data_IF_578414791285
#
_entry.id   IF_578414791285
#
_cell.length_a   1.000
_cell.length_b   1.000
_cell.length_c   1.000
_cell.angle_alpha   90.00
_cell.angle_beta   90.00
_cell.angle_gamma   90.00
#
_symmetry.space_group_name_H-M   'P 1'
#
loop_
_entity.id
_entity.type
_entity.pdbx_description
1 polymer ?
#
# COMPACT_ATOMS: atom_id res chain seq x y z
N UNK A 1 -24.83 4.72 -17.42
CA UNK A 1 -25.37 6.40 -17.68
C UNK A 1 -25.09 7.01 -16.41
N UNK A 2 -24.70 8.48 -16.12
CA UNK A 2 -24.49 9.11 -15.82
C UNK A 2 -25.23 10.41 -15.78
N UNK A 3 -25.49 10.51 -14.81
CA UNK A 3 -26.40 12.09 -14.97
C UNK A 3 -26.13 13.41 -15.92
N UNK A 4 -26.65 14.22 -16.65
CA UNK A 4 -25.67 15.30 -17.68
C UNK A 4 -25.77 16.85 -16.50
N UNK A 5 -24.90 17.35 -16.68
CA UNK A 5 -24.77 18.59 -16.05
C UNK A 5 -25.12 19.96 -16.53
N UNK A 6 -26.08 20.64 -16.47
CA UNK A 6 -26.73 22.23 -15.93
C UNK A 6 -26.43 23.21 -15.84
N UNK A 7 -26.47 24.61 -16.27
CA UNK A 7 -26.82 25.83 -15.59
C UNK A 7 -27.34 25.48 -14.11
N UNK A 8 -26.50 25.82 -13.36
CA UNK A 8 -27.35 26.16 -11.91
C UNK A 8 -26.94 24.92 -10.65
N UNK A 9 -26.58 23.42 -11.66
CA UNK A 9 -25.76 22.55 -11.08
C UNK A 9 -24.55 22.74 -10.26
N UNK A 10 -24.97 22.30 -8.52
CA UNK A 10 -23.45 22.62 -7.78
C UNK A 10 -21.98 21.44 -8.44
N UNK A 11 -21.20 22.99 -7.53
CA UNK A 11 -19.80 22.22 -7.67
C UNK A 11 -19.46 22.49 -6.53
N UNK A 12 -18.54 21.36 -5.95
CA UNK A 12 -18.14 21.70 -4.56
C UNK A 12 -16.15 21.88 -4.93
N UNK A 13 -15.78 23.15 -4.24
CA UNK A 13 -14.54 23.63 -4.52
C UNK A 13 -13.89 23.34 -3.03
N UNK A 14 -12.34 22.66 -2.99
CA UNK A 14 -11.77 22.56 -2.28
C UNK A 14 -10.60 23.33 -1.83
N UNK A 15 -10.85 24.71 -2.33
CA UNK A 15 -10.23 26.02 -1.78
C UNK A 15 -10.68 26.63 -0.71
N UNK A 16 -10.17 26.55 0.42
CA UNK A 16 -10.70 27.44 1.69
C UNK A 16 -11.65 28.70 1.22
N UNK A 17 -12.69 28.65 1.68
CA UNK A 17 -13.27 29.68 1.41
C UNK A 17 -14.61 30.06 0.12
N UNK A 18 -13.91 28.92 -1.16
CA UNK A 18 -14.82 29.18 -1.87
C UNK A 18 -16.24 28.40 -1.75
N UNK A 19 -16.03 26.75 -1.50
CA UNK A 19 -17.27 26.21 -0.81
C UNK A 19 -18.33 25.87 -1.78
N UNK A 20 -18.96 25.35 -1.63
CA UNK A 20 -20.92 25.22 -2.78
C UNK A 20 -21.02 25.96 -3.60
N UNK A 21 -21.09 26.12 -4.87
CA UNK A 21 -21.59 27.10 -5.90
C UNK A 21 -21.61 26.48 -7.52
N UNK A 22 -22.72 27.40 -8.28
CA UNK A 22 -23.72 26.62 -9.14
C UNK A 22 -22.53 26.74 -10.19
N UNK A 23 -22.65 26.17 -11.46
CA UNK A 23 -22.44 26.44 -12.72
C UNK A 23 -22.97 28.07 -12.79
N UNK A 24 -22.24 28.76 -13.72
CA UNK A 24 -22.74 29.84 -14.23
C UNK A 24 -22.52 29.97 -15.46
N UNK A 25 -21.80 29.09 -16.29
CA UNK A 25 -21.91 29.02 -17.61
C UNK A 25 -22.40 28.38 -17.82
N UNK A 26 -23.48 28.00 -19.16
CA UNK A 26 -23.59 26.91 -20.13
C UNK A 26 -24.07 27.07 -21.92
N UNK A 27 -24.63 26.21 -22.31
CA UNK A 27 -25.19 26.24 -23.48
C UNK A 27 -25.85 27.13 -23.62
N UNK A 28 -25.71 28.13 -24.59
CA UNK A 28 -27.47 29.10 -24.97
C UNK A 28 -27.91 28.45 -25.60
N UNK A 29 -27.66 27.03 -26.62
CA UNK A 29 -28.65 27.01 -27.68
C UNK A 29 -28.86 25.65 -27.41
N UNK A 30 -28.45 24.04 -26.65
CA UNK A 30 -28.78 23.29 -26.15
C UNK A 30 -29.18 23.10 -24.77
N UNK A 31 -30.46 22.44 -24.47
CA UNK A 31 -31.21 22.91 -23.20
C UNK A 31 -31.08 21.30 -22.75
N UNK A 32 -30.94 20.99 -21.10
CA UNK A 32 -31.62 19.90 -20.75
C UNK A 32 -32.77 20.10 -19.63
N UNK A 33 -33.81 19.44 -19.47
CA UNK A 33 -34.47 20.05 -18.39
C UNK A 33 -34.85 21.70 -18.73
N UNK A 34 -34.84 22.25 -19.85
CA UNK A 34 -35.35 23.65 -20.19
C UNK A 34 -34.04 24.97 -19.24
N UNK A 35 -32.77 23.70 -18.99
CA UNK A 35 -31.83 24.63 -18.66
C UNK A 35 -30.48 24.32 -19.08
N UNK A 36 -29.60 25.54 -19.78
CA UNK A 36 -28.29 25.38 -20.53
C UNK A 36 -27.69 23.98 -20.10
N UNK A 37 -27.17 23.31 -20.92
CA UNK A 37 -26.28 22.31 -20.84
C UNK A 37 -24.96 22.62 -20.77
N UNK A 38 -24.58 22.28 -19.67
CA UNK A 38 -22.83 22.61 -19.31
C UNK A 38 -21.83 21.55 -19.91
N UNK A 39 -20.84 22.29 -20.01
CA UNK A 39 -19.65 21.13 -20.79
C UNK A 39 -18.37 21.95 -20.51
N UNK A 40 -17.29 20.87 -20.91
CA UNK A 40 -15.84 21.29 -20.14
C UNK A 40 -15.61 22.94 -20.93
N UNK A 41 -14.71 23.58 -19.80
CA UNK A 41 -15.15 25.02 -20.26
C UNK A 41 -16.10 25.94 -19.63
N UNK A 42 -17.27 25.31 -19.20
CA UNK A 42 -18.11 26.30 -18.61
C UNK A 42 -17.62 26.42 -17.05
N UNK A 43 -17.91 27.66 -16.73
CA UNK A 43 -17.52 27.81 -15.05
C UNK A 43 -18.17 28.30 -13.84
N UNK A 44 -18.00 27.36 -13.15
CA UNK A 44 -18.74 28.03 -12.03
C UNK A 44 -18.51 29.20 -10.81
N UNK A 45 -19.50 29.27 -9.98
CA UNK A 45 -18.90 30.76 -8.98
C UNK A 45 -18.27 31.21 -8.39
N UNK A 46 -17.41 30.21 -8.01
CA UNK A 46 -16.52 30.10 -7.53
C UNK A 46 -14.61 30.52 -8.43
N UNK A 47 -14.92 30.54 -9.89
CA UNK A 47 -14.33 31.01 -10.96
C UNK A 47 -13.40 29.37 -11.52
N UNK A 48 -14.03 28.28 -10.59
CA UNK A 48 -13.72 26.82 -11.14
C UNK A 48 -14.02 26.88 -12.63
N UNK A 49 -13.12 26.37 -13.36
CA UNK A 49 -13.54 25.59 -14.94
C UNK A 49 -13.77 23.83 -15.09
N UNK A 50 -14.75 23.91 -15.65
CA UNK A 50 -15.07 22.54 -15.69
C UNK A 50 -14.07 21.74 -17.02
N UNK A 51 -13.38 20.73 -16.39
CA UNK A 51 -12.45 20.14 -17.10
C UNK A 51 -12.67 18.79 -18.23
N UNK A 52 -13.79 18.24 -17.17
CA UNK A 52 -13.77 16.82 -17.82
C UNK A 52 -14.76 16.76 -18.14
N UNK A 53 -15.35 15.47 -19.35
CA UNK A 53 -16.68 15.11 -20.14
C UNK A 53 -16.67 14.43 -21.24
N UNK A 54 -18.22 14.17 -21.25
CA UNK A 54 -17.96 12.32 -22.32
C UNK A 54 -17.57 13.26 -24.03
N UNK A 55 -16.12 12.96 -24.46
CA UNK A 55 -15.35 13.11 -25.49
C UNK A 55 -16.68 12.89 -26.69
N UNK A 56 -17.39 12.03 -26.58
CA UNK A 56 -18.13 11.60 -27.90
C UNK A 56 -20.01 12.07 -27.57
N UNK A 57 -19.86 12.90 -26.72
CA UNK A 57 -21.20 13.62 -26.49
C UNK A 57 -20.77 15.43 -26.35
N UNK A 58 -20.80 15.76 -28.10
CA UNK A 58 -20.81 17.31 -27.86
C UNK A 58 -21.85 17.96 -28.02
N UNK A 59 -21.69 18.71 -27.15
CA UNK A 59 -23.00 20.16 -27.39
C UNK A 59 -21.70 21.61 -27.54
N UNK A 60 -22.00 22.04 -28.13
CA UNK A 60 -21.61 23.21 -29.26
C UNK A 60 -20.11 23.42 -29.34
N UNK A 61 -19.79 22.42 -29.61
CA UNK A 61 -17.96 21.77 -30.16
C UNK A 61 -17.50 21.28 -28.94
N UNK A 62 -18.04 21.56 -27.84
CA UNK A 62 -17.31 21.23 -26.38
C UNK A 62 -17.68 19.72 -25.86
N UNK A 63 -17.17 18.97 -24.85
CA UNK A 63 -17.76 17.58 -24.61
C UNK A 63 -18.61 18.25 -23.43
N UNK A 64 -19.46 17.28 -23.21
CA UNK A 64 -20.48 17.50 -22.55
C UNK A 64 -20.63 17.21 -20.92
N UNK A 65 -20.56 18.07 -20.20
CA UNK A 65 -20.14 17.95 -18.68
C UNK A 65 -21.27 16.68 -17.84
N UNK A 66 -20.75 16.45 -17.09
CA UNK A 66 -21.71 14.83 -16.07
C UNK A 66 -21.73 15.45 -14.74
N UNK A 67 -22.68 14.78 -13.61
CA UNK A 67 -22.51 14.42 -12.40
C UNK A 67 -21.13 13.85 -12.36
N UNK A 68 -20.09 14.77 -11.33
CA UNK A 68 -18.79 14.01 -11.28
C UNK A 68 -17.58 14.55 -12.01
N UNK A 69 -17.74 15.73 -13.03
CA UNK A 69 -17.27 15.83 -13.85
C UNK A 69 -16.38 17.18 -12.67
N UNK A 70 -14.51 16.86 -13.25
CA UNK A 70 -13.66 17.77 -12.54
C UNK A 70 -13.68 19.04 -13.02
N UNK A 71 -12.94 20.42 -12.21
CA UNK A 71 -12.75 21.46 -12.14
C UNK A 71 -11.59 21.72 -12.20
N UNK A 72 -10.85 23.27 -12.56
CA UNK A 72 -9.46 23.45 -12.98
C UNK A 72 -9.13 23.89 -10.98
N UNK A 73 -10.55 24.25 -10.05
CA UNK A 73 -9.79 24.35 -8.94
C UNK A 73 -9.22 22.71 -8.09
N UNK A 74 -9.63 21.66 -8.64
CA UNK A 74 -9.50 20.36 -8.24
C UNK A 74 -10.61 19.84 -7.66
N UNK A 75 -11.68 20.55 -7.57
CA UNK A 75 -13.39 20.11 -7.18
C UNK A 75 -14.03 19.25 -8.34
N UNK A 76 -15.27 19.15 -7.62
CA UNK A 76 -16.42 18.07 -8.77
C UNK A 76 -17.43 18.66 -8.71
N UNK A 77 -18.32 18.68 -9.90
CA UNK A 77 -19.74 18.67 -9.91
C UNK A 77 -20.27 17.83 -9.33
N UNK A 78 -21.54 18.19 -8.06
CA UNK A 78 -22.46 17.11 -7.32
C UNK A 78 -23.35 17.19 -7.17
N UNK A 79 -24.09 17.98 -8.32
CA UNK A 79 -25.40 17.67 -8.95
C UNK A 79 -25.53 17.56 -10.45
N UNK A 80 -26.64 16.87 -11.02
CA UNK A 80 -27.06 16.72 -12.61
C UNK A 80 -28.23 16.71 -13.17
N UNK A 81 -28.73 16.65 -13.81
CA UNK A 81 -30.19 16.13 -14.28
C UNK A 81 -31.10 14.86 -13.76
N UNK A 82 -32.21 15.09 -13.13
CA UNK A 82 -32.51 14.00 -12.41
C UNK A 82 -33.16 12.66 -13.77
N UNK A 83 -33.54 13.04 -14.86
CA UNK A 83 -33.59 12.29 -15.90
C UNK A 83 -33.13 12.17 -17.31
N UNK A 84 -31.88 13.12 -17.58
CA UNK A 84 -31.23 13.03 -18.68
C UNK A 84 -29.97 12.18 -18.02
N UNK A 85 -29.46 11.45 -18.94
CA UNK A 85 -28.90 10.49 -18.97
C UNK A 85 -27.17 10.62 -20.19
N UNK A 86 -25.63 10.79 -19.75
CA UNK A 86 -24.93 9.93 -20.68
C UNK A 86 -24.03 8.78 -20.45
N UNK A 87 -23.12 8.64 -21.16
CA UNK A 87 -22.61 7.49 -21.24
C UNK A 87 -22.89 6.21 -20.85
N UNK A 88 -23.52 5.83 -21.99
CA UNK A 88 -23.72 4.33 -22.09
C UNK A 88 -22.70 3.51 -22.91
N UNK A 89 -23.37 2.00 -22.46
CA UNK A 89 -22.11 0.44 -22.91
C UNK A 89 -22.95 0.03 -24.17
N UNK A 90 -22.46 0.12 -25.18
CA UNK A 90 -23.03 -1.27 -25.91
C UNK A 90 -22.50 -2.50 -25.72
N UNK A 91 -22.57 -3.39 -26.31
CA UNK A 91 -22.21 -4.73 -26.10
C UNK A 91 -20.98 -4.75 -26.75
N UNK A 92 -20.18 -4.69 -25.95
CA UNK A 92 -18.38 -5.52 -27.79
C UNK A 92 -17.35 -4.75 -26.82
N UNK A 93 -17.20 -3.15 -27.18
CA UNK A 93 -16.23 -2.22 -27.26
C UNK A 93 -16.34 -0.90 -27.48
N UNK A 94 -16.98 -0.02 -26.59
CA UNK A 94 -16.76 1.19 -26.19
C UNK A 94 -16.79 1.19 -24.55
N UNK A 95 -15.41 1.80 -24.15
CA UNK A 95 -15.26 2.07 -22.99
C UNK A 95 -15.62 3.63 -22.39
N UNK A 96 -16.45 3.22 -20.90
CA UNK A 96 -16.90 4.26 -20.35
C UNK A 96 -15.79 6.03 -20.23
N UNK A 97 -15.46 6.59 -21.69
CA UNK A 97 -14.40 6.87 -21.52
C UNK A 97 -14.92 8.18 -21.37
N UNK A 98 -14.48 9.24 -19.91
CA UNK A 98 -14.48 10.16 -19.59
C UNK A 98 -13.33 10.67 -19.59
N UNK A 99 -12.88 11.67 -20.32
CA UNK A 99 -11.50 12.71 -20.74
C UNK A 99 -11.53 13.99 -19.90
N UNK A 100 -10.34 13.88 -19.66
CA UNK A 100 -9.35 15.00 -18.72
C UNK A 100 -9.23 16.28 -19.93
N UNK A 101 -9.56 17.44 -20.28
CA UNK A 101 -9.18 17.77 -21.30
C UNK A 101 -8.17 19.18 -21.16
N UNK A 102 -8.62 19.07 -19.51
CA UNK A 102 -7.25 20.26 -19.35
C UNK A 102 -5.65 19.52 -19.32
N UNK A 103 -5.57 18.03 -18.69
CA UNK A 103 -4.43 17.26 -19.15
C UNK A 103 -4.16 16.77 -20.31
N UNK A 104 -4.89 17.24 -21.33
CA UNK A 104 -4.91 17.41 -23.03
C UNK A 104 -4.49 18.49 -23.30
N UNK A 105 -3.81 19.49 -22.48
CA UNK A 105 -3.78 21.37 -23.09
C UNK A 105 -5.27 21.83 -23.29
N UNK A 106 -6.12 21.39 -23.71
CA UNK A 106 -7.23 22.38 -24.13
C UNK A 106 -8.24 23.01 -23.35
N UNK A 107 -8.30 22.66 -22.09
CA UNK A 107 -8.43 23.72 -20.74
C UNK A 107 -6.85 23.98 -20.66
N UNK A 108 -6.64 25.47 -20.23
CA UNK A 108 -5.40 26.17 -20.03
C UNK A 108 -5.77 26.30 -18.62
N UNK A 109 -4.40 26.65 -17.61
CA UNK A 109 -4.47 27.15 -16.28
C UNK A 109 -4.80 27.77 -16.01
N UNK A 110 -5.20 29.09 -17.12
CA UNK A 110 -6.07 30.15 -17.00
C UNK A 110 -7.87 29.87 -17.11
N UNK A 111 -8.10 29.02 -17.07
CA UNK A 111 -9.16 28.74 -17.07
C UNK A 111 -9.70 28.98 -18.88
N UNK A 112 -9.10 29.76 -19.91
CA UNK A 112 -9.48 29.45 -20.97
C UNK A 112 -9.54 28.26 -21.85
N UNK A 113 -10.05 28.20 -22.62
CA UNK A 113 -10.69 27.21 -23.81
C UNK A 113 -9.76 27.25 -24.80
N UNK A 114 -8.85 26.01 -25.35
CA UNK A 114 -7.93 26.34 -26.77
C UNK A 114 -9.06 25.44 -27.18
N UNK A 115 -10.43 26.11 -28.06
CA UNK A 115 -11.55 25.76 -29.05
C UNK A 115 -10.95 24.90 -30.21
N UNK A 116 -9.51 25.52 -31.02
CA UNK A 116 -9.12 24.71 -32.05
C UNK A 116 -8.33 23.80 -31.23
N UNK A 117 -7.77 23.33 -30.08
CA UNK A 117 -7.20 21.63 -29.96
C UNK A 117 -8.57 20.70 -29.66
N UNK A 118 -9.14 21.57 -29.14
CA UNK A 118 -10.90 20.82 -28.34
C UNK A 118 -10.99 20.36 -29.52
N UNK A 119 -11.58 20.96 -30.58
CA UNK A 119 -11.78 20.20 -31.46
C UNK A 119 -10.81 19.10 -32.44
N UNK A 120 -9.84 19.15 -32.38
CA UNK A 120 -8.61 18.29 -33.17
C UNK A 120 -8.66 16.98 -32.34
N UNK A 121 -8.68 17.47 -30.88
CA UNK A 121 -9.20 16.28 -30.30
C UNK A 121 -10.42 15.30 -30.54
N UNK A 122 -11.21 16.14 -30.37
CA UNK A 122 -12.44 15.04 -30.70
C UNK A 122 -12.29 14.85 -31.90
N UNK A 123 -12.00 15.00 -33.02
CA UNK A 123 -11.69 14.88 -34.34
C UNK A 123 -11.00 13.39 -34.36
N UNK A 124 -10.29 13.28 -32.96
CA UNK A 124 -9.08 12.18 -33.18
C UNK A 124 -9.85 10.69 -32.38
N UNK A 125 -9.60 10.15 -33.36
CA UNK A 125 -10.25 8.46 -33.54
C UNK A 125 -9.33 7.63 -32.69
N UNK A 126 -8.07 8.39 -32.39
CA UNK A 126 -7.25 7.77 -30.50
C UNK A 126 -7.72 8.22 -29.61
N UNK A 127 -8.59 9.21 -29.12
CA UNK A 127 -8.50 10.18 -28.48
C UNK A 127 -8.66 9.33 -26.90
N UNK A 128 -9.46 8.08 -27.30
CA UNK A 128 -9.01 6.85 -25.64
C UNK A 128 -7.77 6.50 -25.41
N UNK A 129 -6.88 6.13 -26.53
CA UNK A 129 -5.64 5.71 -26.00
C UNK A 129 -4.02 7.02 -25.48
N UNK A 130 -4.73 8.28 -26.03
CA UNK A 130 -4.06 9.29 -26.04
C UNK A 130 -4.14 9.78 -24.80
N UNK A 131 -6.11 10.01 -24.67
CA UNK A 131 -6.09 10.28 -23.17
C UNK A 131 -5.40 9.06 -21.87
N UNK A 132 -5.48 7.82 -21.81
CA UNK A 132 -5.13 6.86 -21.13
C UNK A 132 -3.48 7.25 -21.29
N UNK A 133 -2.87 7.09 -22.59
CA UNK A 133 -1.08 7.63 -21.99
C UNK A 133 -0.86 9.33 -21.58
N UNK A 134 -1.80 10.05 -21.69
CA UNK A 134 -1.52 11.23 -20.81
C UNK A 134 -1.86 11.26 -19.22
N UNK A 135 -2.76 10.02 -19.40
CA UNK A 135 -3.49 10.33 -17.51
C UNK A 135 -4.66 11.22 -17.71
N UNK A 136 -4.76 11.35 -18.56
CA UNK A 136 -6.18 11.97 -18.81
C UNK A 136 -7.41 10.97 -19.16
N UNK A 137 -7.45 10.23 -18.76
CA UNK A 137 -8.50 9.23 -18.73
C UNK A 137 -8.78 9.14 -17.73
N UNK A 138 -10.55 8.99 -17.37
CA UNK A 138 -11.25 9.10 -16.36
C UNK A 138 -12.35 7.96 -15.90
N UNK A 139 -11.63 7.00 -15.61
CA UNK A 139 -12.87 5.86 -14.87
C UNK A 139 -14.18 6.68 -14.10
N UNK A 140 -15.21 6.43 -14.65
CA UNK A 140 -16.59 6.90 -14.15
C UNK A 140 -16.83 5.77 -13.46
N UNK A 141 -16.97 5.64 -11.85
CA UNK A 141 -16.62 4.82 -10.92
C UNK A 141 -15.81 4.56 -9.54
N UNK A 142 -15.18 5.67 -9.70
CA UNK A 142 -13.96 6.42 -8.20
C UNK A 142 -15.33 7.54 -8.31
N UNK A 143 -15.45 7.65 -7.04
CA UNK A 143 -16.07 8.31 -6.23
C UNK A 143 -14.72 9.39 -6.30
N UNK A 144 -13.68 10.63 -6.07
CA UNK A 144 -12.86 11.26 -5.37
C UNK A 144 -13.45 12.70 -5.94
N UNK A 145 -13.64 13.24 -4.59
CA UNK A 145 -13.70 15.06 -4.82
C UNK A 145 -14.84 14.94 -3.47
N UNK A 146 -14.79 14.50 -1.99
CA UNK A 146 -14.20 14.75 -0.39
C UNK A 146 -15.69 16.12 -0.67
N UNK A 147 -17.00 15.88 -0.61
CA UNK A 147 -17.80 16.03 0.14
C UNK A 147 -18.48 15.93 1.50
N UNK A 148 -17.97 16.89 2.22
CA UNK A 148 -18.32 16.95 3.37
C UNK A 148 -19.67 17.40 3.93
N UNK A 149 -20.27 16.04 3.79
CA UNK A 149 -21.58 15.67 4.63
C UNK A 149 -20.87 15.69 5.86
N UNK A 150 -21.84 16.33 6.59
CA UNK A 150 -21.90 15.91 8.45
C UNK A 150 -22.33 14.61 8.40
N UNK A 151 -21.80 13.00 9.03
CA UNK A 151 -22.18 12.04 8.57
C UNK A 151 -23.45 11.92 9.26
N UNK A 152 -24.07 11.00 9.00
CA UNK A 152 -24.49 9.99 9.91
C UNK A 152 -23.34 8.85 10.22
N UNK A 153 -22.59 8.74 11.29
CA UNK A 153 -21.72 8.43 11.28
C UNK A 153 -21.33 7.19 10.51
N UNK A 154 -20.65 7.43 9.29
CA UNK A 154 -19.79 6.11 8.87
C UNK A 154 -19.32 5.16 9.78
N UNK A 155 -19.59 4.21 10.32
CA UNK A 155 -18.34 3.12 10.97
C UNK A 155 -17.16 3.81 11.25
N UNK A 156 -15.99 4.16 11.68
CA UNK A 156 -15.31 4.78 11.75
C UNK A 156 -14.34 3.31 11.27
N UNK A 157 -13.50 3.62 10.02
CA UNK A 157 -12.88 2.53 9.56
C UNK A 157 -12.31 1.84 10.73
N UNK A 158 -11.90 0.70 10.59
CA UNK A 158 -10.98 -0.18 11.56
C UNK A 158 -9.88 -0.67 10.70
N UNK A 159 -8.72 0.26 10.35
CA UNK A 159 -7.41 -0.63 9.67
C UNK A 159 -6.68 -1.59 10.65
N UNK A 160 -6.13 -1.68 9.12
CA UNK A 160 -5.34 -3.23 9.44
C UNK A 160 -3.88 -3.44 9.66
N UNK A 161 -3.76 -4.06 10.61
CA UNK A 161 -1.85 -3.84 10.71
C UNK A 161 -1.51 -5.42 10.69
N UNK A 162 -0.48 -5.46 9.64
CA UNK A 162 -0.47 -7.09 9.13
C UNK A 162 1.24 -7.09 9.87
N UNK A 163 1.40 -8.45 10.02
CA UNK A 163 2.92 -8.68 10.33
C UNK A 163 2.70 -10.12 9.26
N UNK A 164 4.19 -10.55 8.51
CA UNK A 164 3.87 -11.22 7.57
C UNK A 164 5.96 -12.46 8.24
N UNK A 165 5.18 -13.39 8.36
CA UNK A 165 6.26 -14.41 8.49
C UNK A 165 6.66 -15.10 7.28
N UNK A 166 7.50 -15.38 6.72
CA UNK A 166 8.56 -16.20 5.81
C UNK A 166 8.17 -17.64 6.52
N UNK A 167 9.00 -19.09 5.41
CA UNK A 167 9.23 -20.07 5.90
C UNK A 167 10.63 -19.84 6.06
N UNK A 168 11.40 -20.68 6.58
CA UNK A 168 12.66 -20.95 6.72
C UNK A 168 12.98 -21.91 6.56
N UNK A 169 14.26 -22.61 5.59
CA UNK A 169 14.81 -23.45 4.94
C UNK A 169 15.74 -23.92 6.16
N UNK A 170 16.10 -23.14 7.13
CA UNK A 170 17.72 -23.50 7.99
C UNK A 170 16.72 -24.47 8.77
N UNK A 171 16.91 -25.33 9.67
CA UNK A 171 16.98 -26.47 10.65
C UNK A 171 17.09 -26.01 12.34
N UNK A 172 18.72 -25.14 12.04
CA UNK A 172 19.09 -24.99 13.25
C UNK A 172 18.04 -24.18 13.78
N UNK A 173 17.89 -24.78 15.45
CA UNK A 173 17.30 -24.65 16.34
C UNK A 173 16.80 -23.03 16.69
N UNK A 174 18.08 -22.42 16.63
CA UNK A 174 17.73 -20.71 16.82
C UNK A 174 17.13 -19.66 15.73
N UNK A 175 17.44 -20.50 14.31
CA UNK A 175 17.73 -20.16 13.40
C UNK A 175 16.07 -19.92 12.56
N UNK A 176 15.26 -21.52 13.34
CA UNK A 176 14.06 -22.14 12.68
C UNK A 176 12.56 -21.07 12.70
N UNK A 177 12.43 -20.48 13.88
CA UNK A 177 11.59 -19.90 14.10
C UNK A 177 11.73 -18.36 13.88
N UNK A 178 13.06 -17.88 13.79
CA UNK A 178 13.11 -16.19 13.64
C UNK A 178 12.12 -15.25 12.62
N UNK A 179 11.78 -15.66 11.81
CA UNK A 179 10.91 -14.69 10.58
C UNK A 179 9.56 -15.09 11.94
N UNK A 180 8.96 -16.09 12.32
CA UNK A 180 7.78 -16.05 13.47
C UNK A 180 7.77 -15.35 14.47
N UNK A 181 9.14 -15.26 15.30
CA UNK A 181 9.78 -14.34 16.10
C UNK A 181 9.60 -13.20 16.19
N UNK A 182 10.12 -12.48 15.06
CA UNK A 182 10.12 -11.10 14.90
C UNK A 182 8.60 -10.50 14.21
N UNK A 183 7.83 -11.28 13.41
CA UNK A 183 6.31 -10.83 13.22
C UNK A 183 5.95 -10.92 14.02
N UNK A 184 5.74 -11.58 15.28
CA UNK A 184 4.80 -11.44 16.45
C UNK A 184 5.69 -10.59 17.61
N UNK A 185 6.78 -10.17 16.89
CA UNK A 185 7.71 -8.89 17.80
C UNK A 185 6.55 -7.58 17.41
N UNK A 186 6.53 -7.77 15.96
CA UNK A 186 5.68 -6.86 15.10
C UNK A 186 4.16 -6.42 15.91
N UNK A 187 3.72 -7.62 16.17
CA UNK A 187 2.43 -7.57 16.90
C UNK A 187 2.60 -6.97 18.50
N UNK A 188 3.63 -6.74 18.94
CA UNK A 188 4.08 -6.74 19.99
C UNK A 188 3.83 -4.54 20.05
N UNK A 189 4.46 -4.33 18.97
CA UNK A 189 4.68 -3.19 18.81
C UNK A 189 3.81 -2.49 18.19
N UNK A 190 2.38 -2.99 17.27
CA UNK A 190 1.35 -2.97 17.11
C UNK A 190 0.48 -2.07 18.18
N UNK A 191 0.40 -3.49 19.16
CA UNK A 191 -0.26 -3.00 20.19
C UNK A 191 -0.29 -1.93 21.05
N UNK A 192 1.38 -2.13 21.33
CA UNK A 192 2.18 -0.66 22.21
C UNK A 192 1.67 0.60 21.27
N UNK A 193 1.69 0.93 19.90
CA UNK A 193 1.56 1.95 19.31
C UNK A 193 0.19 2.62 18.72
N UNK A 194 -0.63 1.26 19.04
CA UNK A 194 -1.95 1.51 17.90
C UNK A 194 -2.78 0.70 18.38
N UNK A 195 -3.20 0.40 20.06
CA UNK A 195 -3.49 -0.50 20.69
C UNK A 195 -5.07 -1.06 19.98
N UNK A 196 -5.76 -0.19 19.63
CA UNK A 196 -7.37 -0.47 19.01
C UNK A 196 -7.50 -0.63 17.79
N UNK A 197 -6.36 -0.71 17.10
CA UNK A 197 -6.70 -0.94 15.54
C UNK A 197 -6.22 -2.67 15.68
N UNK A 198 -7.19 -3.12 14.69
CA UNK A 198 -6.98 -4.65 14.33
C UNK A 198 -5.66 -5.24 13.81
N UNK A 199 -5.29 -6.56 14.23
CA UNK A 199 -3.67 -6.83 13.88
C UNK A 199 -4.46 -7.99 13.34
N UNK A 200 -3.40 -8.81 12.72
CA UNK A 200 -3.27 -9.83 11.87
C UNK A 200 -1.44 -10.80 11.86
N UNK A 201 -1.77 -11.74 11.66
CA UNK A 201 -0.21 -12.58 11.91
C UNK A 201 -0.14 -13.46 10.71
N UNK A 202 0.70 -13.12 9.00
CA UNK A 202 0.65 -14.18 8.05
C UNK A 202 1.32 -14.82 8.25
N UNK A 203 1.68 -16.42 8.30
CA UNK A 203 2.71 -17.45 8.08
C UNK A 203 2.95 -17.98 6.73
N UNK A 204 3.70 -17.89 5.99
CA UNK A 204 3.70 -19.20 5.20
C UNK A 204 4.19 -20.29 5.84
N UNK A 205 3.63 -21.32 5.92
CA UNK A 205 3.47 -22.48 6.52
C UNK A 205 4.61 -23.62 5.82
N UNK A 206 5.11 -23.67 4.55
CA UNK A 206 6.01 -24.59 4.15
C UNK A 206 6.97 -24.54 4.99
N UNK A 207 7.71 -25.61 5.47
CA UNK A 207 8.83 -25.75 6.37
C UNK A 207 8.18 -25.96 7.77
N UNK A 208 7.09 -25.39 8.34
CA UNK A 208 7.12 -25.45 9.79
C UNK A 208 6.02 -26.60 10.22
N UNK A 209 6.53 -27.72 10.91
CA UNK A 209 5.45 -28.32 12.17
C UNK A 209 4.51 -27.58 12.47
N UNK A 210 3.40 -29.05 12.88
CA UNK A 210 2.47 -28.65 13.73
C UNK A 210 2.75 -27.92 15.34
N UNK A 211 3.73 -28.30 15.93
CA UNK A 211 4.08 -27.83 16.89
C UNK A 211 4.28 -26.25 17.15
N UNK A 212 5.64 -26.20 15.76
CA UNK A 212 6.21 -24.41 15.82
C UNK A 212 4.75 -23.75 15.03
N UNK A 213 3.46 -24.22 14.64
CA UNK A 213 2.24 -23.44 13.87
C UNK A 213 1.58 -23.70 15.47
N UNK A 214 1.14 -23.85 16.28
CA UNK A 214 0.71 -23.94 17.78
C UNK A 214 1.19 -23.03 18.12
N UNK A 215 2.85 -23.07 18.51
CA UNK A 215 3.28 -22.08 19.37
C UNK A 215 3.05 -20.61 18.45
N UNK A 216 3.14 -20.48 17.48
CA UNK A 216 2.52 -19.59 16.58
C UNK A 216 1.42 -18.94 16.75
N UNK A 217 0.34 -19.57 16.74
CA UNK A 217 -0.86 -19.52 17.06
C UNK A 217 -1.34 -19.14 18.76
N UNK A 218 -0.87 -19.39 19.68
CA UNK A 218 -0.37 -19.04 21.25
C UNK A 218 -0.03 -17.53 20.97
N UNK A 219 0.82 -17.31 20.44
CA UNK A 219 1.68 -16.06 20.19
C UNK A 219 0.29 -14.74 19.58
N UNK A 220 -0.07 -15.17 18.49
CA UNK A 220 -1.28 -14.82 17.79
C UNK A 220 -2.49 -14.37 18.70
N UNK A 221 -2.70 -15.28 19.60
CA UNK A 221 -4.26 -15.34 20.22
C UNK A 221 -3.94 -14.38 21.89
N UNK A 222 -2.20 -14.55 22.20
CA UNK A 222 -1.78 -13.63 23.34
C UNK A 222 -1.37 -12.22 22.52
N UNK A 223 -1.81 -11.87 21.91
CA UNK A 223 -1.73 -10.63 20.68
C UNK A 223 -3.30 -9.98 20.69
N UNK A 224 -4.40 -10.77 20.88
CA UNK A 224 -5.69 -10.51 20.41
C UNK A 224 -5.81 -10.64 18.71
N UNK A 225 -5.26 -11.68 18.67
CA UNK A 225 -5.35 -12.15 16.44
C UNK A 225 -5.46 -13.37 16.43
N UNK A 226 -5.43 -14.02 14.92
CA UNK A 226 -5.23 -14.96 14.59
C UNK A 226 -4.37 -15.33 13.33
N UNK A 227 -3.73 -16.43 13.40
CA UNK A 227 -2.48 -16.82 12.52
C UNK A 227 -3.31 -17.17 11.74
N UNK A 228 -3.34 -16.48 9.98
CA UNK A 228 -3.51 -16.60 8.32
C UNK A 228 -2.42 -17.60 8.07
N UNK A 229 -2.81 -19.24 7.86
CA UNK A 229 -1.91 -19.87 6.63
C UNK A 229 -2.04 -19.37 5.52
N UNK A 230 -0.86 -19.32 4.75
CA UNK A 230 -0.68 -18.77 3.16
C UNK A 230 0.88 -20.01 2.83
N UNK A 231 0.34 -20.41 1.62
CA UNK A 231 1.65 -21.79 0.85
C UNK A 231 2.34 -20.89 -0.60
N UNK A 232 1.69 -19.88 -0.59
CA UNK A 232 2.27 -18.93 -2.03
C UNK A 232 2.01 -17.71 -1.75
N UNK A 233 2.63 -16.82 -2.86
CA UNK A 233 2.60 -15.37 -2.35
C UNK A 233 1.28 -14.78 -3.27
N UNK A 234 0.69 -16.25 -4.12
CA UNK A 234 -0.96 -15.10 -5.04
C UNK A 234 -1.67 -15.78 -3.11
N UNK A 235 -1.20 -16.41 -1.96
CA UNK A 235 -2.48 -16.31 -1.43
C UNK A 235 -2.18 -15.33 -0.30
N UNK A 236 -1.22 -14.82 -0.36
CA UNK A 236 -0.91 -13.14 0.46
C UNK A 236 -1.37 -12.38 -0.32
N UNK A 237 -1.67 -12.09 -1.48
CA UNK A 237 -2.09 -11.16 -2.26
C UNK A 237 -2.88 -11.41 -2.28
N UNK A 238 -3.87 -12.03 -1.84
CA UNK A 238 -5.57 -12.52 -1.97
C UNK A 238 -5.83 -11.84 -0.56
N UNK A 239 -5.19 -12.36 0.14
CA UNK A 239 -5.17 -11.83 1.85
C UNK A 239 -5.05 -10.15 1.92
N UNK A 240 -4.17 -9.52 0.97
CA UNK A 240 -3.99 -8.32 0.86
C UNK A 240 -5.15 -7.72 0.19
N UNK A 241 -5.83 -8.26 -0.59
CA UNK A 241 -6.28 -7.63 -1.71
C UNK A 241 -8.04 -7.80 -0.76
N UNK A 242 -8.39 -8.71 -0.49
CA UNK A 242 -9.31 -9.48 0.09
C UNK A 242 -9.88 -9.95 1.13
N UNK A 243 -9.29 -10.20 1.82
CA UNK A 243 -9.03 -10.75 3.50
C UNK A 243 -10.21 -10.49 4.26
N UNK A 244 -9.82 -8.80 4.54
CA UNK A 244 -10.67 -8.61 5.29
C UNK A 244 -11.46 -7.24 4.34
N UNK A 245 -12.75 -6.94 4.53
CA UNK A 245 -13.58 -5.94 3.91
C UNK A 245 -12.60 -4.50 3.73
N UNK A 246 -11.82 -4.37 2.62
CA UNK A 246 -10.58 -3.33 2.81
C UNK A 246 -11.83 -2.02 2.59
N UNK A 247 -12.62 -1.63 2.56
CA UNK A 247 -13.55 -0.53 2.29
C UNK A 247 -13.61 -0.65 3.87
N UNK A 248 -13.72 -0.98 4.75
CA UNK A 248 -14.03 -0.69 6.19
C UNK A 248 -12.40 -1.08 6.90
N UNK A 249 -11.74 -2.18 6.51
CA UNK A 249 -10.10 -2.27 7.18
C UNK A 249 -9.14 -2.25 5.72
N UNK A 250 -8.79 -0.90 5.67
CA UNK A 250 -7.93 -1.02 4.87
C UNK A 250 -6.66 -1.33 5.99
N UNK A 251 -5.62 -2.05 5.03
CA UNK A 251 -4.18 -2.21 5.55
C UNK A 251 -3.07 -0.52 5.64
N UNK A 252 -3.16 -0.62 7.09
CA UNK A 252 -2.34 0.57 7.40
C UNK A 252 -0.96 0.26 8.03
N UNK A 253 -0.65 -0.96 8.05
CA UNK A 253 0.74 -1.02 8.37
C UNK A 253 1.16 -3.00 7.85
N UNK A 254 2.17 -3.04 7.17
CA UNK A 254 2.61 -4.20 6.47
C UNK A 254 3.93 -4.50 6.89
N UNK A 255 4.31 -5.60 7.76
CA UNK A 255 5.40 -5.67 8.43
C UNK A 255 5.87 -7.10 7.52
N UNK A 256 6.74 -7.17 6.83
CA UNK A 256 7.42 -8.64 6.55
C UNK A 256 8.79 -9.08 7.01
N UNK A 257 8.69 -10.14 7.21
CA UNK A 257 9.88 -10.98 7.74
C UNK A 257 10.09 -12.41 7.02
N UNK A 258 11.38 -12.65 6.00
CA UNK A 258 11.56 -13.47 5.43
C UNK A 258 13.30 -13.03 4.70
N UNK A 259 13.64 -14.06 4.43
CA UNK A 259 14.69 -14.05 3.39
C UNK A 259 14.09 -12.98 2.00
N UNK A 260 15.61 -12.78 1.17
CA UNK A 260 15.40 -11.60 0.15
C UNK A 260 16.64 -11.67 -0.71
N UNK A 261 16.37 -11.78 -1.69
CA UNK A 261 17.59 -11.47 -2.75
C UNK A 261 17.23 -10.05 -3.61
N UNK A 262 17.91 -9.24 -4.39
CA UNK A 262 17.73 -8.44 -4.98
C UNK A 262 16.12 -8.14 -6.18
N UNK A 263 15.55 -7.01 -6.22
CA UNK A 263 14.06 -7.36 -7.33
C UNK A 263 12.98 -8.93 -6.39
N UNK A 264 13.41 -8.91 -5.01
CA UNK A 264 12.31 -10.61 -4.49
C UNK A 264 12.75 -10.47 -3.45
N UNK A 265 11.31 -10.64 -2.53
CA UNK A 265 11.06 -11.05 -1.23
C UNK A 265 10.93 -12.81 -1.24
N UNK A 266 11.70 -13.32 -1.00
CA UNK A 266 11.99 -14.53 -0.82
C UNK A 266 11.00 -15.71 0.18
N UNK A 267 9.67 -15.64 0.37
CA UNK A 267 9.38 -16.23 1.63
C UNK A 267 9.53 -17.59 2.00
N UNK A 268 9.83 -18.52 1.11
CA UNK A 268 10.02 -19.52 0.52
C UNK A 268 11.63 -20.23 -0.11
N UNK A 269 12.56 -18.80 0.51
CA UNK A 269 13.72 -19.28 -0.34
C UNK A 269 14.62 -20.57 0.28
N UNK A 270 15.25 -20.82 -0.68
CA UNK A 270 15.74 -22.77 -0.71
C UNK A 270 14.63 -23.91 -0.41
N UNK A 271 13.10 -23.77 -0.65
CA UNK A 271 12.46 -24.53 -0.51
C UNK A 271 12.42 -25.11 -1.84
N UNK A 272 11.61 -26.51 -1.87
CA UNK A 272 10.66 -26.53 -3.31
C UNK A 272 10.28 -25.82 -3.88
N UNK A 273 8.96 -25.10 -2.77
CA UNK A 273 7.76 -24.16 -3.51
C UNK A 273 8.70 -22.54 -3.00
N UNK A 274 9.76 -22.33 -2.94
CA UNK A 274 10.52 -20.99 -3.69
C UNK A 274 9.95 -20.05 -4.15
N UNK A 275 10.03 -20.41 -5.94
CA UNK A 275 8.91 -19.54 -6.72
C UNK A 275 7.60 -19.31 -6.44
N UNK A 276 7.12 -20.16 -5.84
CA UNK A 276 5.62 -19.69 -5.65
C UNK A 276 5.37 -18.91 -4.32
N UNK A 277 6.45 -19.31 -3.34
CA UNK A 277 6.56 -17.98 -2.45
C UNK A 277 7.03 -17.50 -2.56
N UNK A 278 7.38 -16.74 -3.80
CA UNK A 278 7.68 -15.10 -3.97
C UNK A 278 7.43 -14.03 -4.38
N UNK A 279 7.55 -12.84 -3.82
CA UNK A 279 6.83 -11.66 -4.44
C UNK A 279 8.08 -10.67 -4.66
N UNK A 280 8.01 -10.75 -6.14
CA UNK A 280 8.83 -9.92 -6.64
C UNK A 280 8.36 -8.98 -8.17
N UNK A 281 9.29 -8.59 -8.83
CA UNK A 281 8.87 -7.32 -9.84
C UNK A 281 8.10 -7.81 -10.93
N UNK A 282 8.01 -9.14 -10.90
CA UNK A 282 7.11 -9.39 -11.74
C UNK A 282 5.11 -9.49 -11.61
N UNK A 283 4.92 -9.83 -10.24
CA UNK A 283 3.94 -10.27 -9.34
C UNK A 283 3.46 -9.13 -8.43
N UNK A 284 4.10 -8.23 -8.54
CA UNK A 284 3.93 -7.20 -7.03
C UNK A 284 2.77 -6.14 -7.67
N UNK A 285 2.31 -6.04 -8.79
CA UNK A 285 1.38 -5.29 -9.31
C UNK A 285 0.06 -5.94 -8.90
N UNK A 286 -0.05 -7.35 -8.47
CA UNK A 286 -1.71 -7.79 -8.64
C UNK A 286 -1.79 -7.32 -7.38
N UNK A 287 -0.80 -7.00 -6.16
CA UNK A 287 -1.48 -6.11 -4.81
C UNK A 287 -1.95 -5.29 -5.27
N UNK A 288 -3.39 -4.70 -5.18
CA UNK A 288 -4.30 -3.39 -5.20
C UNK A 288 -4.08 -2.80 -4.20
N UNK A 289 -3.55 -1.55 -4.80
CA UNK A 289 -3.47 0.10 -3.81
C UNK A 289 -4.58 0.09 -3.48
N UNK A 290 -5.60 -0.10 -3.84
CA UNK A 290 -7.08 0.21 -3.11
C UNK A 290 -7.40 -0.26 -1.51
N UNK A 291 -6.66 -1.68 -1.61
CA UNK A 291 -6.81 -2.20 -0.64
C UNK A 291 -5.99 -1.60 0.79
N UNK A 292 -5.18 -0.64 0.75
CA UNK A 292 -4.48 0.04 1.56
C UNK A 292 -4.76 1.17 2.22
N UNK A 293 -4.42 1.56 3.01
CA UNK A 293 -4.82 3.44 3.57
C UNK A 293 -4.25 4.34 2.92
N UNK A 294 -4.66 5.59 2.96
CA UNK A 294 -3.51 6.40 2.05
C UNK A 294 -2.15 6.92 2.84
N UNK A 295 -2.68 6.57 4.33
CA UNK A 295 -1.34 7.05 4.71
C UNK A 295 -0.54 5.75 5.70
N UNK A 296 -0.94 4.35 4.60
CA UNK A 296 -0.02 3.22 5.29
C UNK A 296 1.14 3.21 5.12
N UNK A 297 2.38 2.29 5.61
CA UNK A 297 3.48 1.93 5.62
C UNK A 297 3.54 0.21 5.39
N UNK A 298 4.50 0.32 4.05
CA UNK A 298 5.20 -1.22 3.86
C UNK A 298 6.62 -1.21 4.49
N UNK A 299 6.74 -2.67 5.50
CA UNK A 299 8.20 -2.65 6.30
C UNK A 299 8.15 -3.81 5.39
N UNK A 300 9.60 -3.93 4.78
CA UNK A 300 10.30 -4.79 4.78
C UNK A 300 11.47 -5.24 5.38
N UNK A 301 11.73 -6.37 6.45
CA UNK A 301 12.54 -7.06 6.76
C UNK A 301 13.17 -7.93 5.92
N UNK A 302 12.84 -8.09 4.23
CA UNK A 302 13.69 -9.07 3.67
C UNK A 302 15.01 -8.25 3.33
N UNK A 303 16.01 -9.58 2.88
CA UNK A 303 17.45 -8.82 2.69
C UNK A 303 17.16 -8.35 1.13
N UNK A 304 17.93 -7.12 1.06
CA UNK A 304 18.11 -6.22 -0.40
C UNK A 304 16.65 -5.91 -1.00
N UNK A 305 15.28 -6.10 -0.12
CA UNK A 305 14.20 -5.56 -1.32
C UNK A 305 14.58 -4.13 -1.58
N UNK A 306 15.41 -3.12 -0.91
CA UNK A 306 16.08 -2.11 -1.48
C UNK A 306 16.90 -1.93 -2.50
N UNK A 307 17.10 -3.21 -3.09
CA UNK A 307 18.27 -3.10 -4.36
C UNK A 307 17.73 -3.28 -5.48
N UNK A 308 18.17 -2.89 -6.92
CA UNK A 308 17.02 -2.68 -7.85
C UNK A 308 18.33 -3.65 -8.95
N UNK A 309 19.75 -3.89 -8.50
CA UNK A 309 20.53 -4.78 -9.12
C UNK A 309 20.07 -5.80 -9.70
N UNK A 310 20.49 -6.45 -10.52
CA UNK A 310 20.05 -7.77 -11.27
C UNK A 310 21.03 -9.00 -9.95
N UNK A 311 20.23 -9.98 -9.59
CA UNK A 311 20.54 -11.00 -8.60
C UNK A 311 22.02 -11.89 -8.99
N UNK A 312 23.13 -11.15 -8.78
CA UNK A 312 24.52 -12.20 -9.37
C UNK A 312 24.85 -12.19 -8.07
N UNK A 313 26.07 -12.92 -7.93
CA UNK A 313 26.84 -14.23 -7.37
C UNK A 313 27.86 -12.72 -6.70
N UNK A 314 28.63 -12.08 -7.43
CA UNK A 314 29.38 -10.54 -7.26
C UNK A 314 28.58 -9.60 -5.91
N UNK A 315 27.57 -9.27 -6.52
CA UNK A 315 27.18 -8.48 -5.78
C UNK A 315 26.91 -8.93 -4.45
N UNK A 316 26.28 -10.09 -4.20
CA UNK A 316 25.81 -10.82 -2.69
C UNK A 316 26.73 -10.69 -1.89
N UNK A 317 28.39 -11.01 -1.83
CA UNK A 317 29.32 -11.41 -1.21
C UNK A 317 30.41 -10.02 -1.87
N UNK A 318 30.23 -9.10 -2.67
CA UNK A 318 31.27 -8.14 -2.88
C UNK A 318 30.76 -6.57 -2.52
N UNK A 319 31.52 -5.78 -3.06
CA UNK A 319 31.18 -4.14 -2.74
C UNK A 319 29.84 -3.85 -3.99
N UNK A 320 29.42 -2.92 -3.60
CA UNK A 320 28.21 -2.39 -4.34
C UNK A 320 28.17 -0.48 -3.84
N UNK A 321 28.03 0.09 -4.76
CA UNK A 321 28.64 1.59 -4.43
C UNK A 321 27.07 2.22 -5.42
N UNK A 322 26.38 1.36 -6.40
CA UNK A 322 25.34 1.73 -6.99
C UNK A 322 24.72 0.58 -7.09
N UNK A 323 23.61 0.83 -5.96
CA UNK A 323 22.37 -0.25 -5.38
C UNK A 323 21.43 0.00 -6.33
N UNK A 324 21.38 0.95 -7.42
CA UNK A 324 20.04 0.90 -8.15
C UNK A 324 18.52 0.91 -7.59
N UNK A 325 18.66 1.58 -6.65
CA UNK A 325 17.22 1.79 -5.56
C UNK A 325 15.87 1.91 -6.25
N UNK A 326 16.23 2.93 -7.53
CA UNK A 326 15.14 3.36 -8.47
C UNK A 326 14.24 1.88 -9.21
N UNK A 327 15.53 0.91 -9.44
CA UNK A 327 14.95 -0.70 -10.27
C UNK A 327 14.69 -1.41 -8.79
N UNK A 328 14.26 -1.06 -7.60
CA UNK A 328 14.09 -1.84 -6.65
C UNK A 328 12.85 -2.16 -6.44
N UNK A 329 12.57 -3.58 -5.58
CA UNK A 329 11.37 -3.91 -5.50
C UNK A 329 10.70 -3.26 -4.69
N UNK A 330 11.46 -2.56 -3.55
CA UNK A 330 10.95 -1.58 -2.83
C UNK A 330 10.45 0.05 -3.15
N UNK A 331 10.99 0.16 -3.89
CA UNK A 331 10.58 1.55 -5.19
C UNK A 331 9.28 1.21 -6.06
N UNK A 332 9.27 0.40 -6.48
CA UNK A 332 8.02 -0.46 -6.96
C UNK A 332 6.97 -0.38 -6.70
N UNK A 333 7.26 -1.44 -5.51
CA UNK A 333 5.97 -1.30 -4.36
C UNK A 333 5.35 0.38 -3.62
N UNK A 334 6.59 0.79 -3.67
CA UNK A 334 5.90 2.24 -3.35
C UNK A 334 5.43 2.91 -4.32
N UNK A 335 5.95 3.10 -5.51
CA UNK A 335 5.26 3.71 -6.77
C UNK A 335 3.93 3.08 -7.27
N UNK A 336 3.62 1.74 -7.10
CA UNK A 336 2.56 1.50 -7.54
C UNK A 336 1.18 1.44 -6.26
N UNK A 337 1.73 1.15 -5.13
CA UNK A 337 0.94 1.27 -3.56
C UNK A 337 0.52 2.76 -3.47
N UNK A 338 1.41 4.06 -3.97
CA UNK A 338 1.42 4.84 -3.92
C UNK A 338 1.81 5.28 -1.80
N UNK A 339 2.53 4.86 -1.50
CA UNK A 339 2.62 4.66 -0.09
C UNK A 339 3.96 4.45 0.02
N UNK A 340 4.60 4.66 1.24
CA UNK A 340 6.01 4.65 1.90
C UNK A 340 6.43 2.96 2.12
N UNK A 341 7.57 2.93 1.31
CA UNK A 341 7.86 1.34 1.72
C UNK A 341 9.59 1.80 2.42
N UNK A 342 9.69 1.06 3.25
CA UNK A 342 11.10 0.61 4.45
C UNK A 342 11.52 -0.79 4.39
N UNK A 343 13.08 -0.83 3.42
CA UNK A 343 13.65 -1.54 2.98
C UNK A 343 14.83 -1.41 3.24
N UNK A 344 15.72 -3.11 3.34
CA UNK A 344 16.58 -2.70 3.41
C UNK A 344 17.57 -2.93 2.24
N UNK A 345 18.70 -1.97 1.92
CA UNK A 345 19.45 -2.37 0.99
C UNK A 345 20.80 -3.37 1.18
N UNK A 346 20.78 -3.94 1.77
CA UNK A 346 21.57 -4.75 2.44
C UNK A 346 20.81 -6.23 2.74
N UNK A 347 21.79 -7.06 3.29
CA UNK A 347 21.28 -8.41 3.83
C UNK A 347 20.74 -7.43 4.89
N UNK A 348 19.72 -8.32 5.84
CA UNK A 348 19.18 -7.99 7.01
C UNK A 348 20.09 -9.03 8.00
N UNK A 349 19.99 -8.62 9.26
CA UNK A 349 20.73 -9.24 10.59
C UNK A 349 19.89 -9.66 11.83
N UNK A 350 19.05 -10.77 11.74
CA UNK A 350 18.74 -12.08 12.20
C UNK A 350 18.90 -12.28 13.63
N UNK A 351 20.54 -12.22 13.86
CA UNK A 351 21.39 -13.02 14.55
C UNK A 351 21.06 -13.02 16.06
N UNK A 352 20.66 -11.66 16.36
CA UNK A 352 20.00 -11.38 17.28
C UNK A 352 18.35 -11.42 17.97
N UNK A 353 17.91 -11.79 17.06
CA UNK A 353 16.51 -12.20 17.55
C UNK A 353 16.19 -13.00 18.82
N UNK A 354 16.47 -13.97 19.32
CA UNK A 354 16.44 -14.04 20.99
C UNK A 354 17.74 -14.05 21.86
N UNK A 355 18.26 -12.48 21.56
CA UNK A 355 19.20 -11.96 22.27
C UNK A 355 20.20 -11.41 21.39
N UNK A 356 21.19 -10.66 21.51
CA UNK A 356 22.86 -10.44 21.40
C UNK A 356 23.31 -11.46 22.44
N UNK A 357 24.43 -11.35 21.38
CA UNK A 357 25.94 -12.01 22.15
C UNK A 357 26.13 -11.28 23.82
N UNK A 358 25.94 -10.43 23.93
CA UNK A 358 26.43 -9.18 25.21
C UNK A 358 25.03 -9.48 26.44
N UNK A 359 23.73 -9.63 25.51
CA UNK A 359 22.92 -10.33 26.33
C UNK A 359 22.97 -11.39 26.96
N UNK A 360 23.26 -12.00 25.90
CA UNK A 360 23.87 -13.73 26.39
C UNK A 360 24.52 -13.93 27.88
N UNK A 361 26.07 -13.10 27.34
CA UNK A 361 26.92 -12.80 28.63
C UNK A 361 26.55 -12.08 29.38
N UNK A 362 25.77 -11.39 30.23
CA UNK A 362 25.42 -10.52 30.82
C UNK A 362 24.32 -11.39 31.64
N UNK A 363 23.27 -12.40 31.00
CA UNK A 363 22.52 -13.29 31.31
C UNK A 363 23.22 -13.96 32.45
N UNK A 364 24.84 -14.47 32.00
CA UNK A 364 24.99 -15.79 33.14
C UNK A 364 25.58 -14.87 34.42
N UNK A 365 25.02 -13.99 34.56
CA UNK A 365 26.13 -13.02 35.47
C UNK A 365 24.63 -12.57 36.73
N UNK A 366 23.47 -12.71 36.10
CA UNK A 366 22.00 -13.00 36.68
C UNK A 366 22.28 -13.57 38.33
N UNK A 367 22.52 -13.00 39.32
CA UNK A 367 22.44 -13.94 40.99
C UNK A 367 23.85 -13.33 41.50
N UNK A 368 25.14 -13.13 40.73
CA UNK A 368 26.06 -12.46 41.11
C UNK A 368 26.17 -10.95 42.07
N UNK A 369 26.41 -10.70 42.97
CA UNK A 369 26.67 -9.37 43.31
C UNK A 369 27.75 -8.64 43.16
N UNK A 370 27.32 -7.61 42.81
CA UNK A 370 28.56 -6.59 42.25
C UNK A 370 28.00 -5.34 41.41
N UNK A 371 28.75 -4.22 41.04
CA UNK A 371 28.50 -2.91 40.86
C UNK A 371 28.24 -2.97 38.76
N UNK A 372 28.67 -4.11 38.67
CA UNK A 372 28.58 -4.68 37.10
C UNK A 372 27.42 -5.60 36.57
N UNK A 373 26.81 -6.00 37.92
CA UNK A 373 25.83 -6.94 37.59
C UNK A 373 24.78 -6.51 37.06
N UNK A 374 24.00 -7.05 36.00
CA UNK A 374 22.64 -6.19 35.34
C UNK A 374 21.52 -6.27 36.50
N UNK A 375 20.64 -5.26 36.48
CA UNK A 375 19.12 -5.12 37.54
C UNK A 375 18.69 -6.01 37.76
N UNK A 376 18.03 -6.62 39.01
CA UNK A 376 17.13 -7.75 39.10
C UNK A 376 16.25 -8.27 38.20
N UNK A 377 15.63 -6.52 37.76
CA UNK A 377 14.29 -7.14 36.61
C UNK A 377 14.30 -7.49 35.95
N UNK A 378 15.81 -6.83 34.89
CA UNK A 378 16.11 -7.06 33.98
C UNK A 378 16.54 -8.73 34.19
N UNK A 379 17.17 -9.30 34.87
CA UNK A 379 17.70 -10.39 34.99
C UNK A 379 16.50 -11.49 35.52
N UNK A 380 15.23 -10.97 36.06
CA UNK A 380 14.05 -11.46 36.11
C UNK A 380 13.27 -12.34 34.59
N UNK A 381 13.53 -11.08 34.17
CA UNK A 381 12.54 -10.88 32.96
C UNK A 381 13.38 -11.71 31.68
N UNK A 382 14.77 -11.46 31.69
CA UNK A 382 15.81 -12.38 30.99
C UNK A 382 16.18 -14.18 30.98
N UNK A 383 15.88 -14.09 32.40
CA UNK A 383 15.74 -15.79 33.02
C UNK A 383 14.31 -16.50 32.43
N UNK A 384 13.12 -15.61 32.85
CA UNK A 384 11.85 -15.80 32.35
C UNK A 384 12.03 -16.55 30.93
N UNK A 385 12.19 -15.71 29.68
CA UNK A 385 12.44 -15.92 28.47
C UNK A 385 13.56 -17.31 28.15
N UNK A 386 14.41 -17.26 28.98
CA UNK A 386 15.74 -18.04 29.16
C UNK A 386 14.99 -19.21 29.04
N UNK A 387 14.66 -19.63 30.46
CA UNK A 387 13.98 -20.95 30.69
C UNK A 387 13.00 -21.49 29.39
N UNK A 388 12.14 -20.14 29.35
CA UNK A 388 10.79 -20.38 27.83
C UNK A 388 11.35 -21.16 26.65
N UNK A 389 12.35 -20.59 25.55
CA UNK A 389 13.47 -20.86 24.98
C UNK A 389 13.98 -22.34 25.46
N UNK A 390 14.40 -22.72 26.52
CA UNK A 390 15.41 -23.89 26.95
C UNK A 390 14.08 -24.95 26.73
N UNK A 391 12.58 -24.51 26.76
CA UNK A 391 11.74 -25.75 27.49
C UNK A 391 11.76 -26.17 25.88
N UNK A 392 11.23 -25.17 24.73
CA UNK A 392 11.09 -25.60 23.62
C UNK A 392 11.94 -26.06 22.61
N UNK A 393 12.92 -25.49 23.06
CA UNK A 393 14.24 -26.29 22.33
C UNK A 393 14.47 -27.57 22.98
N UNK A 394 13.97 -28.01 24.27
CA UNK A 394 14.20 -29.10 24.38
C UNK A 394 13.11 -30.67 24.53
N UNK A 395 12.10 -29.49 24.27
CA UNK A 395 10.73 -31.30 24.09
C UNK A 395 10.45 -30.91 22.54
N UNK A 396 10.80 -29.58 22.14
CA UNK A 396 10.16 -29.71 20.22
C UNK A 396 11.67 -29.19 19.08
N UNK A 397 12.89 -29.38 19.91
CA UNK A 397 14.04 -29.09 18.68
C UNK A 397 13.73 -27.48 18.28
N UNK A 398 13.45 -26.40 19.11
CA UNK A 398 13.17 -25.16 18.02
C UNK A 398 13.45 -24.07 19.26
N UNK A 399 13.94 -23.02 19.04
CA UNK A 399 14.24 -22.36 20.08
C UNK A 399 12.90 -21.07 19.73
N UNK A 400 11.95 -20.85 20.78
CA UNK A 400 10.63 -20.12 20.95
C UNK A 400 10.51 -19.55 21.57
N UNK A 401 10.07 -18.39 21.98
CA UNK A 401 9.04 -17.91 22.80
C UNK A 401 8.08 -17.02 22.71
N UNK A 402 7.21 -16.53 23.26
CA UNK A 402 5.36 -16.28 22.89
C UNK A 402 5.40 -15.00 22.62
N UNK A 403 6.10 -14.20 23.76
CA UNK A 403 5.69 -12.95 23.36
C UNK A 403 6.71 -11.74 22.43
N UNK A 404 6.95 -13.05 21.44
CA UNK A 404 7.95 -12.75 20.04
C UNK A 404 9.53 -11.90 20.05
N UNK A 405 9.95 -11.80 19.32
CA UNK A 405 11.48 -11.86 19.59
C UNK A 405 12.26 -10.79 20.14
N UNK A 406 13.25 -10.48 20.89
CA UNK A 406 13.61 -9.68 21.62
C UNK A 406 14.15 -8.52 21.20
N UNK A 407 15.09 -8.91 20.24
CA UNK A 407 15.82 -7.52 19.62
C UNK A 407 15.45 -6.92 18.08
N UNK A 408 14.96 -5.85 17.95
CA UNK A 408 14.74 -6.30 15.71
C UNK A 408 15.75 -6.74 15.31
N UNK A 409 15.18 -6.38 13.72
CA UNK A 409 15.65 -6.74 12.58
C UNK A 409 16.75 -5.47 12.54
N UNK A 410 18.08 -6.06 12.28
CA UNK A 410 18.87 -5.59 11.62
C UNK A 410 19.76 -4.94 10.27
N UNK A 411 19.87 -3.89 9.51
CA UNK A 411 20.97 -3.83 8.47
C UNK A 411 22.17 -4.39 8.45
N UNK A 412 22.28 -5.59 7.99
CA UNK A 412 23.90 -6.00 7.88
C UNK A 412 24.94 -4.95 7.37
N UNK A 413 26.27 -5.17 6.84
CA UNK A 413 26.57 -4.97 6.21
C UNK A 413 27.38 -5.58 5.13
N UNK A 414 26.42 -6.12 4.20
CA UNK A 414 26.84 -6.70 3.27
C UNK A 414 25.69 -6.11 2.09
N UNK A 415 25.62 -6.16 0.71
CA UNK A 415 27.28 -5.53 -0.17
C UNK A 415 27.83 -4.14 1.34
N UNK A 416 29.24 -4.50 0.58
CA UNK A 416 29.60 -2.99 1.08
C UNK A 416 29.78 -2.22 0.34
N UNK A 417 29.80 -1.09 1.12
CA UNK A 417 29.28 0.56 -0.01
C UNK A 417 28.08 0.94 -0.55
N UNK A 418 27.34 0.23 -0.15
CA UNK A 418 25.52 -0.06 -0.03
C UNK A 418 25.06 0.77 1.11
N UNK A 419 24.33 1.97 0.78
CA UNK A 419 23.53 2.86 2.76
C UNK A 419 22.87 1.37 3.30
N UNK A 420 23.64 1.73 4.31
CA UNK A 420 22.68 0.90 5.71
C UNK A 420 21.73 1.48 6.58
N UNK A 421 20.91 0.73 7.80
CA UNK A 421 19.84 1.01 7.99
C UNK A 421 18.68 0.59 7.39
N UNK A 422 17.63 1.36 7.69
CA UNK A 422 16.30 0.52 6.74
C UNK A 422 15.76 2.09 6.47
N UNK A 423 16.02 1.61 4.62
CA UNK A 423 16.07 2.89 4.20
C UNK A 423 14.46 3.28 3.44
N UNK A 424 14.07 4.62 3.24
CA UNK A 424 12.64 4.90 2.90
C UNK A 424 12.81 5.24 1.72
N UNK A 425 11.97 4.75 1.08
CA UNK A 425 11.18 4.81 -0.63
C UNK A 425 9.85 5.50 -0.47
N UNK A 426 9.90 6.45 -0.96
CA UNK A 426 8.78 7.50 -1.10
C UNK A 426 7.98 7.21 -2.67
N UNK A 427 6.81 7.17 -2.91
CA UNK A 427 6.14 7.50 -4.18
C UNK A 427 6.81 8.52 -5.19
N UNK A 428 6.59 7.74 -6.31
CA UNK A 428 7.48 9.01 -7.48
C UNK A 428 6.16 9.40 -8.25
#
# INVERSE_FOLDING_TARGET
MIPTARLGDMHLCPIPGHGASPIQSASSTTQINFIGAARVGDVCGCGAVITTGFPYIVVDHRPLAHLGSLTSHGGTLTSGSPDTLGGFKFAGTCTRAVVDFAKLGAVRPDGSVDDQLMAELLDDPQLPQRALLSGALVQPGDPTAEATTEPTPEAPLTPELIAVAGSQHDSASGNKMMFIGQAVRALAEFRHSQPDLTRTLVVFTPAYNDAMLNAARHSAEAYGTTLIGVTSAQGLIDYLNQGKDRKQSPVEHLSVFSHGVPQRIAFGYQLPEDQEMSLDVLNYRQISANSFSSTAEVHSYACRTGMGNLPDLAIEEGIQFFPQTNESLAQLLADHLRIKVKAFIRRSDYKNTWGSFEERQLGKLCGISGNNAPGEEWCWKWKKLDNERRKYNDEHKFTYQQIGAINPVLSGNTPVGAPGGHYVFSPK
#
